data_IF_156602670717
#
_entry.id   IF_156602670717
#
_cell.length_a   1.000
_cell.length_b   1.000
_cell.length_c   1.000
_cell.angle_alpha   90.00
_cell.angle_beta   90.00
_cell.angle_gamma   90.00
#
_symmetry.space_group_name_H-M   'P 1'
#
loop_
_entity.id
_entity.type
_entity.pdbx_description
1 polymer ?
#
# COMPACT_ATOMS: atom_id res chain seq x y z
N UNK A 1 -26.77 8.94 -14.84
CA UNK A 1 -26.54 8.73 -13.26
C UNK A 1 -24.73 9.10 -13.66
N UNK A 2 -24.97 10.32 -12.79
CA UNK A 2 -23.67 11.03 -12.71
C UNK A 2 -23.35 10.67 -11.33
N UNK A 3 -22.43 10.12 -11.09
CA UNK A 3 -21.87 9.82 -9.50
C UNK A 3 -20.99 10.87 -9.41
N UNK A 4 -22.02 11.73 -8.18
CA UNK A 4 -20.71 12.84 -7.36
C UNK A 4 -19.72 12.48 -6.74
N UNK A 5 -18.34 13.38 -6.69
CA UNK A 5 -17.27 13.33 -6.93
C UNK A 5 -17.29 13.79 -5.12
N UNK A 6 -18.12 13.18 -4.59
CA UNK A 6 -17.86 13.14 -2.86
C UNK A 6 -16.74 12.52 -2.54
N UNK A 7 -16.47 12.70 -1.15
CA UNK A 7 -15.62 11.81 -0.79
C UNK A 7 -16.09 10.94 0.14
N UNK A 8 -15.37 9.42 -1.09
CA UNK A 8 -16.53 7.98 -0.38
C UNK A 8 -16.15 7.62 1.81
N UNK A 9 -17.19 7.43 2.30
CA UNK A 9 -17.01 7.47 4.04
C UNK A 9 -16.40 6.09 3.81
N UNK A 10 -15.48 6.13 4.71
CA UNK A 10 -14.05 5.49 5.31
C UNK A 10 -15.03 3.83 5.61
N UNK A 11 -16.06 3.45 5.49
CA UNK A 11 -16.19 2.45 6.19
C UNK A 11 -17.28 1.89 4.78
N UNK A 12 -17.61 2.48 4.03
CA UNK A 12 -18.54 2.37 2.81
C UNK A 12 -17.69 1.55 1.85
N UNK A 13 -18.66 1.22 0.98
CA UNK A 13 -18.14 -0.41 -0.20
C UNK A 13 -17.03 0.26 -1.29
N UNK A 14 -16.03 -0.05 -0.82
CA UNK A 14 -14.87 0.35 -1.52
C UNK A 14 -15.03 -0.46 -3.31
N UNK A 15 -14.08 0.01 -4.34
CA UNK A 15 -14.04 -0.61 -5.35
C UNK A 15 -13.58 -1.36 -5.58
N UNK A 16 -12.45 -2.56 -4.94
CA UNK A 16 -11.91 -3.47 -4.73
C UNK A 16 -10.81 -3.68 -3.33
N UNK A 17 -11.17 -4.77 -3.14
CA UNK A 17 -10.90 -5.49 -1.80
C UNK A 17 -9.88 -6.07 -2.33
N UNK A 18 -8.70 -5.45 -1.97
CA UNK A 18 -6.88 -6.35 -2.57
C UNK A 18 -6.70 -7.17 -1.40
N UNK A 19 -6.77 -7.02 -0.08
CA UNK A 19 -6.62 -7.49 1.13
C UNK A 19 -7.26 -7.21 2.53
N UNK A 20 -6.35 -8.02 3.71
CA UNK A 20 -6.98 -7.44 4.87
C UNK A 20 -5.66 -7.73 5.68
N UNK A 21 -5.43 -6.79 7.02
CA UNK A 21 -4.69 -6.50 8.10
C UNK A 21 -5.13 -6.99 9.03
N UNK A 22 -4.54 -7.31 10.22
CA UNK A 22 -4.92 -7.56 11.65
C UNK A 22 -4.21 -6.74 12.37
N UNK A 23 -3.97 -6.15 12.77
CA UNK A 23 -2.68 -4.90 13.53
C UNK A 23 -2.65 -5.32 14.98
N UNK A 24 -3.33 -6.55 15.62
CA UNK A 24 -3.20 -7.38 16.44
C UNK A 24 -2.02 -8.18 16.24
N UNK A 25 -0.59 -8.15 17.01
CA UNK A 25 0.34 -9.67 17.18
C UNK A 25 -0.23 -10.59 17.26
N UNK A 26 0.26 -11.78 16.87
CA UNK A 26 -0.43 -12.98 17.45
C UNK A 26 0.88 -14.08 17.62
N UNK A 27 0.84 -14.81 18.12
CA UNK A 27 1.61 -15.82 18.36
C UNK A 27 1.54 -17.13 17.07
N UNK A 28 2.45 -17.30 16.43
CA UNK A 28 2.12 -18.55 15.67
C UNK A 28 2.35 -19.69 16.73
N UNK A 29 0.50 -20.63 16.43
CA UNK A 29 1.07 -22.00 16.98
C UNK A 29 2.08 -22.62 16.66
N UNK A 30 2.67 -22.55 15.11
CA UNK A 30 3.97 -23.13 14.63
C UNK A 30 4.90 -22.77 14.49
N UNK A 31 5.37 -21.54 15.06
CA UNK A 31 6.45 -20.74 15.53
C UNK A 31 6.78 -21.32 16.83
N UNK A 32 8.05 -22.11 16.95
CA UNK A 32 8.75 -22.35 18.29
C UNK A 32 9.32 -20.79 18.59
N UNK A 33 9.35 -19.42 18.25
CA UNK A 33 10.45 -18.89 17.95
C UNK A 33 10.14 -17.42 19.39
N UNK A 34 8.04 -17.94 19.76
CA UNK A 34 7.84 -16.97 20.85
C UNK A 34 7.40 -15.25 19.77
N UNK A 35 8.06 -15.65 19.06
CA UNK A 35 7.49 -13.78 18.18
C UNK A 35 6.46 -13.69 17.43
N UNK A 36 6.03 -12.31 17.90
CA UNK A 36 4.85 -12.32 17.32
C UNK A 36 4.49 -11.61 16.11
N UNK A 37 4.00 -12.22 15.49
CA UNK A 37 3.88 -11.50 13.96
C UNK A 37 2.12 -10.75 13.96
N UNK A 38 2.23 -9.83 12.92
CA UNK A 38 0.84 -9.38 12.58
C UNK A 38 0.27 -10.07 11.09
N UNK A 39 -0.81 -10.29 11.32
CA UNK A 39 -1.00 -11.09 9.81
C UNK A 39 -1.51 -10.21 8.46
N UNK A 40 -0.67 -10.04 7.25
CA UNK A 40 -1.13 -9.36 6.24
C UNK A 40 -1.64 -9.94 5.49
N UNK A 41 -2.83 -10.33 4.58
CA UNK A 41 -3.15 -11.13 3.43
C UNK A 41 -3.60 -10.06 2.52
N UNK A 42 -2.57 -10.15 0.93
CA UNK A 42 -2.97 -9.03 0.35
C UNK A 42 -2.42 -9.50 -1.21
N UNK A 43 -3.61 -9.61 -2.38
CA UNK A 43 -3.22 -9.39 -3.49
C UNK A 43 -2.05 -8.69 -4.03
N UNK A 44 -0.68 -9.61 -4.16
CA UNK A 44 0.80 -8.25 -4.73
C UNK A 44 0.27 -7.72 -5.93
N UNK A 45 -0.63 -8.65 -6.85
CA UNK A 45 -0.70 -8.95 -8.20
C UNK A 45 -1.66 -7.31 -8.64
N UNK A 46 -2.59 -7.01 -8.19
CA UNK A 46 -3.71 -5.80 -7.70
C UNK A 46 -3.04 -4.72 -7.39
N UNK A 47 -2.13 -5.07 -5.82
CA UNK A 47 -1.36 -3.80 -5.25
C UNK A 47 -0.66 -3.05 -6.25
N UNK A 48 0.51 -3.78 -6.81
CA UNK A 48 0.76 -3.41 -8.09
C UNK A 48 0.41 -2.69 -9.48
N UNK A 49 -0.27 -2.93 -9.68
CA UNK A 49 -1.98 -2.56 -10.96
C UNK A 49 -1.95 -1.37 -10.28
N UNK A 50 -2.61 -1.19 -9.24
CA UNK A 50 -3.27 0.13 -8.49
C UNK A 50 -2.71 1.24 -8.33
N UNK A 51 -1.16 0.83 -7.61
CA UNK A 51 0.15 1.55 -7.57
C UNK A 51 0.12 1.74 -8.77
N UNK A 52 0.36 1.24 -10.36
CA UNK A 52 1.29 1.58 -11.58
C UNK A 52 -0.26 2.72 -12.28
N UNK A 53 -1.19 2.45 -11.82
CA UNK A 53 -2.87 3.43 -11.99
C UNK A 53 -2.66 4.57 -11.41
N UNK A 54 -1.26 5.31 -10.19
CA UNK A 54 -1.63 6.59 -10.06
C UNK A 54 -2.02 6.42 -8.60
N UNK A 55 -2.53 4.86 -7.84
CA UNK A 55 -3.64 5.51 -6.55
C UNK A 55 -2.69 5.77 -5.26
N UNK A 56 -3.08 6.95 -5.06
CA UNK A 56 -1.64 7.11 -3.49
C UNK A 56 -2.24 6.49 -2.24
N UNK A 57 -1.31 5.30 -1.75
CA UNK A 57 -2.00 4.95 -0.59
C UNK A 57 -1.71 5.89 0.28
N UNK A 58 -2.38 5.59 1.82
CA UNK A 58 -2.39 6.31 2.99
C UNK A 58 -0.64 6.18 3.69
N UNK A 59 -0.36 6.31 4.62
CA UNK A 59 0.98 5.93 4.90
C UNK A 59 1.16 4.99 5.74
N UNK A 60 0.04 4.80 6.79
CA UNK A 60 0.00 3.15 7.39
C UNK A 60 0.07 1.88 6.04
N UNK A 61 -0.80 2.14 5.09
CA UNK A 61 -0.58 1.55 3.88
C UNK A 61 0.89 1.19 2.94
N UNK A 62 1.44 2.39 3.43
CA UNK A 62 2.69 2.67 2.27
C UNK A 62 3.73 1.77 3.02
N UNK A 63 3.50 1.89 4.48
CA UNK A 63 4.35 0.86 5.32
C UNK A 63 4.17 -0.48 5.14
N UNK A 64 3.04 -0.86 5.08
CA UNK A 64 2.88 -2.71 4.50
C UNK A 64 3.30 -2.58 2.82
N UNK A 65 3.00 -1.82 2.30
CA UNK A 65 3.59 -1.55 1.03
C UNK A 65 4.98 -1.87 0.47
N UNK A 66 5.84 -1.21 1.31
CA UNK A 66 6.80 -1.52 1.52
C UNK A 66 7.75 -2.24 2.38
N UNK A 67 7.29 -2.89 3.64
CA UNK A 67 7.54 -4.78 4.17
C UNK A 67 7.45 -5.47 3.45
N UNK A 68 6.30 -5.65 1.96
CA UNK A 68 6.37 -6.50 1.34
C UNK A 68 6.75 -6.39 -0.10
N UNK A 69 7.76 -4.77 -0.35
CA UNK A 69 8.66 -4.90 -1.33
C UNK A 69 7.98 -4.29 -2.44
N UNK A 70 6.90 -3.76 -2.45
CA UNK A 70 6.36 -2.83 -3.67
C UNK A 70 6.52 -1.77 -3.56
N UNK A 71 6.52 -1.11 -2.52
CA UNK A 71 7.10 0.84 -2.85
C UNK A 71 8.45 0.66 -1.92
N UNK A 72 9.23 1.54 -2.21
CA UNK A 72 10.60 2.24 -1.14
C UNK A 72 9.81 2.90 0.15
N UNK A 73 10.46 2.42 1.07
CA UNK A 73 10.36 2.88 2.24
C UNK A 73 10.13 4.28 2.53
N UNK A 74 8.94 4.87 2.92
CA UNK A 74 9.30 6.51 3.50
C UNK A 74 9.31 6.63 4.91
N UNK A 75 9.31 6.08 5.85
CA UNK A 75 9.93 5.78 7.08
C UNK A 75 10.90 4.49 7.61
N UNK A 76 11.31 5.11 8.11
CA UNK A 76 12.63 4.24 8.71
C UNK A 76 12.34 3.74 9.92
N UNK A 77 13.16 2.64 10.96
CA UNK A 77 12.92 1.74 11.28
C UNK A 77 12.26 2.34 12.58
N UNK A 78 12.20 3.65 13.25
CA UNK A 78 11.93 4.46 13.99
C UNK A 78 10.76 4.83 14.06
N UNK A 79 10.14 4.88 13.04
CA UNK A 79 8.97 5.56 12.05
C UNK A 79 9.47 6.99 11.88
N UNK A 80 10.69 7.53 12.22
CA UNK A 80 11.03 9.05 11.14
C UNK A 80 11.36 9.37 9.89
N UNK A 81 10.82 9.70 8.76
CA UNK A 81 10.84 10.07 7.34
C UNK A 81 12.45 9.70 6.67
N UNK A 82 12.67 8.45 5.97
CA UNK A 82 13.63 8.55 5.62
C UNK A 82 14.49 9.84 4.18
N UNK A 83 14.81 10.51 4.78
CA UNK A 83 15.02 11.64 3.62
C UNK A 83 15.64 11.13 2.28
N UNK A 84 16.26 9.95 2.44
CA UNK A 84 16.81 9.63 0.97
C UNK A 84 16.10 8.78 0.23
N UNK A 85 14.79 8.43 0.92
CA UNK A 85 13.83 7.69 -0.07
C UNK A 85 12.50 8.58 -0.32
N UNK A 86 12.27 9.33 0.63
CA UNK A 86 10.92 10.10 0.95
C UNK A 86 10.81 11.29 -0.57
N UNK A 87 12.62 11.57 -0.83
CA UNK A 87 12.48 12.66 -2.12
C UNK A 87 12.88 11.22 -3.40
N UNK A 88 12.76 11.03 -3.76
CA UNK A 88 12.41 9.65 -4.60
C UNK A 88 11.12 9.21 -4.96
N UNK A 89 9.81 8.75 -3.66
CA UNK A 89 8.79 8.42 -3.94
C UNK A 89 8.04 9.81 -3.82
N UNK A 90 8.62 11.01 -4.08
CA UNK A 90 7.78 11.97 -4.84
C UNK A 90 8.13 12.51 -5.72
N UNK A 91 9.06 11.66 -6.55
CA UNK A 91 9.69 12.48 -7.92
C UNK A 91 9.52 11.67 -9.03
N UNK A 92 8.42 10.36 -9.18
CA UNK A 92 8.51 9.28 -10.43
C UNK A 92 6.53 10.36 -10.58
N UNK A 93 6.76 11.07 -11.48
CA UNK A 93 5.22 11.13 -12.22
C UNK A 93 5.46 9.44 -13.20
N UNK A 94 4.95 8.88 -12.67
CA UNK A 94 4.76 7.55 -14.30
C UNK A 94 4.41 8.28 -15.28
N UNK A 95 5.19 8.39 -16.25
CA UNK A 95 4.34 8.97 -17.49
C UNK A 95 3.44 7.60 -18.02
N UNK A 96 2.27 7.80 -18.65
CA UNK A 96 1.87 7.10 -19.11
C UNK A 96 1.90 6.28 -20.10
N UNK A 97 1.93 5.36 -20.84
CA UNK A 97 2.04 4.97 -22.10
C UNK A 97 1.07 5.43 -22.92
N UNK A 98 2.17 6.32 -23.96
CA UNK A 98 1.34 7.47 -24.98
C UNK A 98 0.49 6.24 -26.07
N UNK A 99 -0.58 5.67 -25.95
CA UNK A 99 -1.70 5.30 -27.07
C UNK A 99 -1.24 5.92 -28.30
N UNK A 100 0.17 5.53 -28.56
CA UNK A 100 0.46 5.81 -30.36
C UNK A 100 -0.91 5.38 -31.34
N UNK A 101 -1.54 6.26 -31.10
CA UNK A 101 -2.65 6.37 -32.50
C UNK A 101 -2.34 5.53 -33.83
N UNK A 102 -2.66 4.73 -34.63
CA UNK A 102 -2.53 3.97 -35.81
C UNK A 102 -3.52 5.07 -36.90
#
# INVERSE_FOLDING_TARGET
MSRSLEPTARNSKPLEVIGTYDPVPRTDPYDESSKRHKNIQLDTLRARYWIGVGAQPSDTVWRLLSMIGILEPKYGPNGFLNPKTAAKSMTEPSTPPTPEKA
#
